data_IF_632683682192
#
_entry.id   IF_632683682192
#
_cell.length_a   1.000
_cell.length_b   1.000
_cell.length_c   1.000
_cell.angle_alpha   90.00
_cell.angle_beta   90.00
_cell.angle_gamma   90.00
#
_symmetry.space_group_name_H-M   'P 1'
#
loop_
_entity.id
_entity.type
_entity.pdbx_description
1 polymer ?
#
# COMPACT_ATOMS: atom_id res chain seq x y z
N UNK A 1 -7.73 5.14 -4.52
CA UNK A 1 -6.53 5.33 -4.73
C UNK A 1 -6.25 4.89 -2.71
N UNK A 2 -4.70 4.98 -2.82
CA UNK A 2 -4.19 4.94 -1.60
C UNK A 2 -4.19 5.96 -0.08
N UNK A 3 -4.98 7.07 0.27
CA UNK A 3 -5.49 8.00 0.83
C UNK A 3 -7.15 7.25 1.19
N UNK A 4 -7.47 7.28 0.02
CA UNK A 4 -9.42 6.30 0.20
C UNK A 4 -9.33 5.02 0.83
N UNK A 5 -8.14 4.28 0.12
CA UNK A 5 -8.12 3.03 0.97
C UNK A 5 -7.19 3.34 2.15
N UNK A 6 -6.64 3.78 2.85
CA UNK A 6 -6.53 4.23 4.44
C UNK A 6 -7.40 4.68 5.49
N UNK A 7 -8.15 5.27 4.69
CA UNK A 7 -9.00 5.91 5.29
C UNK A 7 -10.28 4.23 6.04
N UNK A 8 -10.94 3.68 4.94
CA UNK A 8 -11.84 2.76 4.79
C UNK A 8 -11.57 1.44 5.37
N UNK A 9 -10.03 1.34 4.62
CA UNK A 9 -9.48 -0.30 5.57
C UNK A 9 -7.67 -0.33 6.27
N UNK A 10 -7.84 0.86 6.91
CA UNK A 10 -6.44 1.06 7.55
C UNK A 10 -6.06 -0.33 8.10
N UNK A 11 -6.91 -1.33 9.09
CA UNK A 11 -5.82 -2.81 9.20
C UNK A 11 -5.42 -3.50 8.37
N UNK A 12 -6.09 -3.29 6.96
CA UNK A 12 -5.39 -4.42 5.63
C UNK A 12 -4.23 -3.53 5.37
N UNK A 13 -3.92 -1.80 5.37
CA UNK A 13 -3.27 -1.01 5.29
C UNK A 13 -1.70 -1.18 5.91
N UNK A 14 -1.89 -1.36 7.10
CA UNK A 14 -1.10 -1.16 8.60
C UNK A 14 -0.58 -2.70 8.30
N UNK A 15 -1.44 -4.08 7.93
CA UNK A 15 -0.35 -5.21 8.07
C UNK A 15 0.43 -5.02 6.77
N UNK A 16 0.43 -4.38 5.75
CA UNK A 16 0.90 -4.58 4.58
C UNK A 16 2.19 -3.64 4.26
N UNK A 17 1.61 -2.79 4.68
CA UNK A 17 2.36 -1.49 4.05
C UNK A 17 3.73 -0.87 4.84
N UNK A 18 4.85 -1.27 4.01
CA UNK A 18 6.04 -1.42 4.18
C UNK A 18 7.12 -2.55 4.69
N UNK A 19 6.03 -3.83 4.65
CA UNK A 19 6.73 -5.08 4.90
C UNK A 19 7.64 -5.95 3.53
N UNK A 20 7.49 -5.21 2.90
CA UNK A 20 8.18 -5.34 1.32
C UNK A 20 9.43 -4.61 1.21
N UNK A 21 8.88 -3.48 1.35
CA UNK A 21 10.63 -2.12 1.33
C UNK A 21 9.89 -1.05 2.78
N UNK A 22 10.94 -1.51 3.58
CA UNK A 22 11.04 -1.15 4.83
C UNK A 22 11.36 0.55 4.63
N UNK A 23 10.46 1.33 5.49
CA UNK A 23 11.51 2.96 5.48
C UNK A 23 12.56 2.87 5.88
N UNK A 24 13.58 2.03 6.54
CA UNK A 24 15.09 1.84 6.91
C UNK A 24 15.43 1.48 5.43
N UNK A 25 15.33 0.73 4.49
CA UNK A 25 15.98 0.69 4.04
C UNK A 25 16.98 1.08 3.14
N UNK A 26 16.32 2.31 2.76
CA UNK A 26 17.18 3.51 2.06
C UNK A 26 16.77 4.64 1.92
N UNK A 27 17.59 5.71 1.79
CA UNK A 27 17.08 7.23 1.92
C UNK A 27 15.97 7.77 1.34
N UNK A 28 15.56 7.11 -0.38
CA UNK A 28 14.42 7.45 -0.68
C UNK A 28 13.20 6.61 -0.31
N UNK A 29 13.39 5.10 0.08
CA UNK A 29 12.47 4.53 1.08
C UNK A 29 11.78 5.34 2.03
N UNK A 30 12.83 6.02 2.68
CA UNK A 30 12.79 6.66 3.77
C UNK A 30 11.75 7.98 3.61
N UNK A 31 12.36 8.22 2.60
CA UNK A 31 12.01 9.56 2.04
C UNK A 31 9.95 9.57 1.63
N UNK A 32 9.60 8.44 0.96
CA UNK A 32 8.94 8.00 0.21
C UNK A 32 7.96 7.80 0.82
N UNK A 33 8.06 7.05 2.30
CA UNK A 33 7.38 6.82 3.48
C UNK A 33 6.91 7.72 4.22
N UNK A 34 7.61 8.87 4.16
CA UNK A 34 7.53 9.42 5.51
C UNK A 34 6.90 10.58 4.97
N UNK A 35 6.49 10.99 3.51
CA UNK A 35 5.92 12.08 2.79
C UNK A 35 5.40 11.54 1.43
N UNK A 36 4.66 10.45 1.37
CA UNK A 36 4.12 10.22 0.49
C UNK A 36 2.78 10.80 0.45
N UNK A 37 3.00 11.04 -1.25
CA UNK A 37 1.95 12.12 -1.95
C UNK A 37 1.01 11.52 -2.93
N UNK A 38 0.70 10.02 -3.24
CA UNK A 38 -0.21 9.51 -3.69
C UNK A 38 0.05 8.09 -4.10
N UNK A 39 -0.64 7.05 -4.54
CA UNK A 39 -0.33 5.72 -5.02
C UNK A 39 -1.54 5.27 -5.40
N UNK A 40 -1.26 4.00 -5.61
CA UNK A 40 -2.42 2.86 -5.95
C UNK A 40 -2.39 2.08 -5.15
N UNK A 41 -3.77 1.73 -4.18
CA UNK A 41 -3.74 0.48 -3.56
C UNK A 41 -5.01 -0.42 -4.37
N UNK A 42 -4.26 -1.99 -3.91
CA UNK A 42 -4.80 -2.66 -4.59
C UNK A 42 -5.28 -4.16 -3.88
N UNK A 43 -6.27 -4.84 -2.93
CA UNK A 43 -6.56 -5.52 -2.54
C UNK A 43 -7.66 -6.51 -2.77
N UNK A 44 -7.02 -7.77 -3.33
CA UNK A 44 -7.79 -8.96 -4.05
C UNK A 44 -7.68 -9.78 -2.37
N UNK A 45 -9.43 -9.83 -2.07
CA UNK A 45 -9.96 -10.90 -1.34
C UNK A 45 -9.26 -12.38 -1.57
N UNK A 46 -9.23 -13.18 -0.59
CA UNK A 46 -8.81 -14.49 -0.94
C UNK A 46 -9.79 -15.35 -1.90
N UNK A 47 -9.96 -16.16 -2.93
CA UNK A 47 -10.37 -16.67 -3.42
C UNK A 47 -11.06 -15.95 -4.76
N UNK A 48 -10.64 -14.25 -5.01
CA UNK A 48 -11.20 -13.90 -5.48
C UNK A 48 -10.29 -13.92 -6.65
N UNK A 49 -10.58 -14.16 -8.18
CA UNK A 49 -10.06 -14.09 -9.55
C UNK A 49 -10.35 -12.82 -10.84
N UNK A 50 -9.40 -11.91 -10.99
CA UNK A 50 -9.19 -10.71 -11.78
C UNK A 50 -9.21 -10.78 -12.79
N UNK A 51 -10.20 -10.99 -13.55
CA UNK A 51 -10.57 -10.88 -15.11
C UNK A 51 -9.93 -10.32 -15.89
N UNK A 52 -9.65 -8.89 -15.29
CA UNK A 52 -8.70 -8.21 -16.41
C UNK A 52 -7.84 -7.43 -15.40
N UNK A 53 -6.79 -6.84 -16.48
CA UNK A 53 -5.46 -5.94 -15.75
C UNK A 53 -5.79 -4.68 -15.36
N UNK A 54 -5.35 -4.30 -14.06
CA UNK A 54 -5.53 -3.20 -12.92
C UNK A 54 -5.27 -1.72 -13.01
#
# INVERSE_FOLDING_TARGET
DMDSGLKEHPEIIKKYFGTVIPHTDNKFSALNTAVWSGGSFIYVPKGVHVEMPV
#
